data_IF_514268740907
#
_entry.id   IF_514268740907
#
_cell.length_a   1.000
_cell.length_b   1.000
_cell.length_c   1.000
_cell.angle_alpha   90.00
_cell.angle_beta   90.00
_cell.angle_gamma   90.00
#
_symmetry.space_group_name_H-M   'P 1'
#
loop_
_entity.id
_entity.type
_entity.pdbx_description
1 polymer ?
#
# COMPACT_ATOMS: atom_id res chain seq x y z
N UNK A 1 -13.01 -3.69 10.32
CA UNK A 1 -11.55 -2.65 9.96
C UNK A 1 -10.45 -3.49 10.07
N UNK A 2 -9.37 -4.04 9.60
CA UNK A 2 -8.31 -4.86 10.21
C UNK A 2 -7.17 -3.81 9.82
N UNK A 3 -6.29 -3.09 10.97
CA UNK A 3 -5.42 -2.08 10.82
C UNK A 3 -4.12 -2.86 11.07
N UNK A 4 -2.92 -2.30 10.22
CA UNK A 4 -1.47 -3.07 10.79
C UNK A 4 -0.86 -1.91 10.49
N UNK A 5 0.72 -1.85 11.31
CA UNK A 5 1.44 -1.09 11.33
C UNK A 5 2.68 -1.70 10.41
N UNK A 6 3.40 -1.08 9.03
CA UNK A 6 4.36 -1.41 8.60
C UNK A 6 5.73 -0.49 8.30
N UNK A 7 6.56 -0.46 9.79
CA UNK A 7 7.52 -0.27 9.78
C UNK A 7 8.86 -0.11 8.98
N UNK A 8 9.55 0.91 8.26
CA UNK A 8 10.37 0.77 7.23
C UNK A 8 11.76 1.69 7.72
N UNK A 9 12.37 0.96 6.89
CA UNK A 9 14.10 1.51 7.70
C UNK A 9 14.39 2.05 6.50
N UNK A 10 13.94 2.66 5.21
CA UNK A 10 14.12 3.27 4.61
C UNK A 10 13.30 4.42 4.09
N UNK A 11 13.69 6.03 3.44
CA UNK A 11 13.03 7.18 3.43
C UNK A 11 11.66 6.82 2.78
N UNK A 12 11.35 5.51 1.98
CA UNK A 12 10.29 5.15 1.35
C UNK A 12 10.02 4.36 0.81
N UNK A 13 8.51 3.82 0.98
CA UNK A 13 8.24 2.40 0.04
C UNK A 13 7.50 2.38 -0.83
N UNK A 14 7.92 1.45 -2.20
CA UNK A 14 6.62 1.64 -3.37
C UNK A 14 5.85 1.28 -2.85
N UNK A 15 4.34 1.79 -3.04
CA UNK A 15 3.15 1.19 -3.37
C UNK A 15 3.01 -0.36 -3.38
N UNK A 16 3.38 -0.62 -4.90
CA UNK A 16 3.62 -2.23 -5.02
C UNK A 16 4.01 -3.01 -3.48
N UNK A 17 5.34 -2.60 -3.55
CA UNK A 17 6.19 -3.18 -2.38
C UNK A 17 5.67 -3.27 -0.92
N UNK A 18 4.86 -2.34 -0.59
CA UNK A 18 3.99 -2.54 0.87
C UNK A 18 2.77 -2.78 -0.18
N UNK A 19 2.23 -3.25 -0.50
CA UNK A 19 1.24 -4.35 -0.48
C UNK A 19 1.38 -5.88 -0.41
N UNK A 20 2.80 -5.73 -1.20
CA UNK A 20 3.50 -7.40 -1.17
C UNK A 20 4.12 -7.39 0.67
N UNK A 21 4.84 -6.53 0.86
CA UNK A 21 5.33 -6.92 2.35
C UNK A 21 4.49 -6.62 3.44
N UNK A 22 3.17 -6.05 3.50
CA UNK A 22 1.91 -6.48 4.25
C UNK A 22 0.85 -7.77 3.50
N UNK A 23 1.39 -8.54 2.80
CA UNK A 23 0.69 -9.76 2.60
C UNK A 23 -0.68 -9.51 1.70
N UNK A 24 -0.81 -8.45 1.43
CA UNK A 24 -2.03 -8.38 0.37
C UNK A 24 -1.82 -8.99 -1.12
N UNK A 25 -0.77 -8.87 -1.62
CA UNK A 25 -0.22 -8.88 -2.75
C UNK A 25 0.74 -10.21 -2.67
N UNK A 26 0.44 -11.52 -3.63
CA UNK A 26 1.50 -12.60 -3.32
C UNK A 26 2.87 -12.22 -4.37
N UNK A 27 2.18 -11.53 -5.66
CA UNK A 27 3.20 -10.81 -6.56
C UNK A 27 3.40 -9.77 -7.28
N UNK A 28 4.33 -9.18 -7.67
CA UNK A 28 4.53 -8.23 -8.49
C UNK A 28 2.95 -7.86 -9.59
N UNK A 29 2.53 -8.90 -9.94
CA UNK A 29 1.54 -9.08 -10.74
C UNK A 29 -0.10 -8.74 -10.37
N UNK A 30 0.11 -9.19 -9.10
CA UNK A 30 -1.11 -9.16 -8.45
C UNK A 30 -1.21 -7.22 -7.84
N UNK A 31 -0.14 -7.27 -7.79
CA UNK A 31 -0.17 -5.68 -6.63
C UNK A 31 -0.48 -4.57 -7.54
N UNK A 32 0.37 -4.87 -9.26
CA UNK A 32 -0.60 -4.03 -10.30
C UNK A 32 -1.46 -4.09 -10.42
N UNK A 33 -2.59 -5.51 -10.65
CA UNK A 33 -3.70 -5.38 -10.98
C UNK A 33 -4.80 -4.64 -10.47
N UNK A 34 -4.21 -4.98 -8.28
CA UNK A 34 -5.21 -3.73 -7.20
C UNK A 34 -5.05 -2.61 -6.88
N UNK A 35 -3.72 -2.26 -7.83
CA UNK A 35 -3.67 -0.74 -8.09
C UNK A 35 -4.28 -0.14 -9.03
N UNK A 36 -4.41 -0.73 -10.29
CA UNK A 36 -4.41 -0.23 -11.39
C UNK A 36 -6.02 -0.16 -11.68
N UNK A 37 -6.91 -1.27 -10.97
CA UNK A 37 -8.06 -1.34 -10.52
C UNK A 37 -8.70 -0.49 -9.73
N UNK A 38 -7.77 0.72 -9.03
CA UNK A 38 -8.41 1.52 -7.87
C UNK A 38 -8.79 1.12 -6.68
N UNK A 39 -8.57 0.04 -6.40
CA UNK A 39 -8.97 -0.32 -5.24
C UNK A 39 -7.87 -0.44 -3.92
N UNK A 40 -6.83 0.43 -3.89
CA UNK A 40 -5.99 1.37 -3.19
C UNK A 40 -6.60 2.41 -2.92
N UNK A 41 -6.43 3.03 -1.77
CA UNK A 41 -6.41 4.56 -1.84
C UNK A 41 -5.02 4.71 -0.41
N UNK A 42 -4.32 6.13 -0.83
CA UNK A 42 -3.40 6.69 0.12
C UNK A 42 -3.69 7.92 0.60
N UNK A 43 -3.95 7.91 1.93
CA UNK A 43 -4.37 9.25 2.42
C UNK A 43 -5.49 9.77 1.89
N UNK A 44 -6.61 8.95 1.97
CA UNK A 44 -8.07 8.71 1.29
C UNK A 44 -8.06 9.20 -0.01
N UNK A 45 -7.09 9.35 -1.07
CA UNK A 45 -7.20 9.08 -2.05
C UNK A 45 -6.67 8.49 -2.97
N UNK A 46 -7.98 7.71 -3.85
CA UNK A 46 -7.37 6.19 -4.86
C UNK A 46 -6.08 6.59 -5.18
N UNK A 47 -5.38 6.07 -5.34
CA UNK A 47 -4.41 5.67 -5.76
C UNK A 47 -3.64 4.78 -6.81
N UNK A 48 -3.69 4.62 -8.53
CA UNK A 48 -3.71 3.86 -9.45
C UNK A 48 -2.20 3.76 -10.01
N UNK A 49 -0.96 4.23 -9.17
CA UNK A 49 0.93 4.60 -9.81
C UNK A 49 1.21 3.62 -8.67
N UNK A 50 1.56 2.79 -9.74
CA UNK A 50 2.08 1.26 -8.65
C UNK A 50 3.63 1.80 -7.67
N UNK A 51 4.20 2.80 -8.44
CA UNK A 51 5.55 3.07 -7.92
C UNK A 51 5.25 4.73 -7.10
N UNK A 52 4.29 4.83 -6.54
CA UNK A 52 4.01 5.68 -5.90
C UNK A 52 4.66 5.57 -4.54
N UNK A 53 5.44 6.68 -4.27
CA UNK A 53 6.57 6.48 -2.71
C UNK A 53 5.62 6.56 -1.93
N UNK A 54 5.58 5.52 -0.68
CA UNK A 54 4.52 5.73 0.59
C UNK A 54 5.28 5.74 1.38
N UNK A 55 5.92 7.14 2.32
CA UNK A 55 6.75 7.38 3.56
C UNK A 55 5.88 7.36 4.81
N UNK A 56 6.93 7.54 5.97
CA UNK A 56 6.20 7.15 7.41
C UNK A 56 5.25 8.27 7.69
N UNK A 57 4.15 7.54 8.04
CA UNK A 57 3.19 8.49 8.35
C UNK A 57 1.56 8.57 7.32
N UNK A 58 2.58 7.70 6.30
CA UNK A 58 1.08 8.05 5.05
C UNK A 58 -0.05 6.56 5.53
N UNK A 59 -0.97 6.70 5.41
CA UNK A 59 -1.78 5.54 5.51
C UNK A 59 -2.55 5.14 3.95
N UNK A 60 -2.27 3.69 3.88
CA UNK A 60 -3.18 3.15 2.94
C UNK A 60 -3.98 1.94 3.00
N UNK A 61 -5.11 2.16 2.44
CA UNK A 61 -6.68 1.81 2.68
C UNK A 61 -7.36 0.85 1.63
N UNK A 62 -7.33 -0.71 1.32
CA UNK A 62 -7.55 -1.27 0.43
C UNK A 62 -8.74 -2.70 1.55
N UNK A 63 -9.85 -2.81 0.56
CA UNK A 63 -10.89 -4.06 1.16
C UNK A 63 -10.60 -4.05 2.68
N UNK A 64 -10.85 -2.66 3.49
CA UNK A 64 -11.15 -3.00 4.84
C UNK A 64 -10.29 -3.42 5.86
N UNK A 65 -8.56 -3.34 4.57
CA UNK A 65 -7.59 -3.55 5.34
C UNK A 65 -7.28 -2.22 5.62
N UNK A 66 -6.35 -0.92 7.04
CA UNK A 66 -5.55 -0.11 6.46
C UNK A 66 -4.13 -0.40 7.03
N UNK A 67 -2.73 0.11 6.51
CA UNK A 67 -1.92 -0.14 6.67
C UNK A 67 -1.30 1.19 6.77
N UNK A 68 -0.75 1.63 8.48
CA UNK A 68 0.26 2.82 8.85
C UNK A 68 1.76 2.73 8.03
N UNK A 69 2.53 3.16 7.52
CA UNK A 69 3.98 3.30 7.24
C UNK A 69 4.20 3.95 8.23
N UNK A 70 5.56 3.45 9.08
CA UNK A 70 5.99 3.93 10.45
C UNK A 70 7.81 3.97 10.11
#
# INVERSE_FOLDING_TARGET
MQEQEIRIHTEFIKLEGLLKFAGVAESGGDAKGIIQDGEVSVNGAVCTQRGKKVRPGDVVTLSGLKLTVL
#
